data_IF_681801630725
#
_entry.id   IF_681801630725
#
_cell.length_a   1.000
_cell.length_b   1.000
_cell.length_c   1.000
_cell.angle_alpha   90.00
_cell.angle_beta   90.00
_cell.angle_gamma   90.00
#
_symmetry.space_group_name_H-M   'P 1'
#
loop_
_entity.id
_entity.type
_entity.pdbx_description
1 polymer ?
#
# COMPACT_ATOMS: atom_id res chain seq x y z
N UNK A 1 -0.22 15.46 17.77
CA UNK A 1 -0.59 16.01 16.80
C UNK A 1 0.38 17.43 16.67
N UNK A 2 1.08 17.04 15.30
CA UNK A 2 1.96 18.31 14.89
C UNK A 2 1.17 18.34 13.40
N UNK A 3 1.71 19.86 12.98
CA UNK A 3 1.18 19.90 11.37
C UNK A 3 0.65 19.27 10.59
N UNK A 4 2.06 18.30 10.31
CA UNK A 4 1.68 17.21 9.54
C UNK A 4 0.60 16.30 9.41
N UNK A 5 0.19 16.38 10.90
CA UNK A 5 -0.99 15.01 11.61
C UNK A 5 -2.16 15.56 10.61
N UNK A 6 -2.66 17.25 10.72
CA UNK A 6 -3.23 17.95 10.35
C UNK A 6 -3.72 18.09 8.30
N UNK A 7 -2.67 18.13 8.33
CA UNK A 7 -2.32 17.95 6.84
C UNK A 7 -2.55 16.46 5.79
N UNK A 8 -2.08 15.27 6.75
CA UNK A 8 -2.69 13.99 6.66
C UNK A 8 -4.06 14.14 7.05
N UNK A 9 -5.03 14.11 8.13
CA UNK A 9 -6.10 14.21 8.03
C UNK A 9 -7.33 15.21 6.87
N UNK A 10 -6.44 16.11 6.94
CA UNK A 10 -7.13 17.23 5.36
C UNK A 10 -7.31 16.01 4.02
N UNK A 11 -5.64 15.21 3.63
CA UNK A 11 -5.98 14.47 2.34
C UNK A 11 -7.33 13.21 2.59
N UNK A 12 -7.16 12.79 4.06
CA UNK A 12 -8.49 11.63 4.23
C UNK A 12 -9.58 12.13 4.02
N UNK A 13 -9.78 13.42 4.35
CA UNK A 13 -11.12 14.12 4.42
C UNK A 13 -11.12 14.01 2.77
N UNK A 14 -10.74 14.76 1.64
CA UNK A 14 -10.68 14.61 0.51
C UNK A 14 -10.37 13.78 -0.43
N UNK A 15 -10.39 12.32 0.04
CA UNK A 15 -10.49 11.14 -0.48
C UNK A 15 -9.04 11.06 -1.44
N UNK A 16 -7.98 11.95 -0.78
CA UNK A 16 -6.65 12.30 -1.44
C UNK A 16 -5.50 11.80 -0.99
N UNK A 17 -5.24 10.71 -0.44
CA UNK A 17 -4.54 9.89 0.12
C UNK A 17 -2.96 9.83 -0.17
N UNK A 18 -1.74 9.63 0.78
CA UNK A 18 -0.58 9.60 0.16
C UNK A 18 -0.36 8.32 0.26
N UNK A 19 -0.21 7.74 -0.90
CA UNK A 19 0.05 5.81 -1.68
C UNK A 19 1.83 5.73 -1.40
N UNK A 20 1.67 5.23 -0.84
CA UNK A 20 3.03 4.50 -0.78
C UNK A 20 2.80 3.06 -0.99
N UNK A 21 4.78 3.26 -1.90
CA UNK A 21 5.08 1.79 -2.48
C UNK A 21 5.93 1.26 -1.94
N UNK A 22 5.94 -0.21 -1.05
CA UNK A 22 7.03 -0.32 0.17
C UNK A 22 7.26 -1.62 -1.13
N UNK A 23 8.63 -1.47 -1.48
CA UNK A 23 10.17 -2.42 -2.28
C UNK A 23 10.36 -3.15 -0.99
N UNK A 24 10.15 -4.37 -1.40
CA UNK A 24 10.46 -5.18 0.07
C UNK A 24 9.88 -6.00 1.26
N UNK A 25 8.90 -7.04 1.35
CA UNK A 25 7.89 -7.58 2.50
C UNK A 25 8.46 -7.96 3.59
N UNK A 26 10.23 -7.41 3.86
CA UNK A 26 10.85 -7.97 5.16
C UNK A 26 10.31 -6.92 6.84
N UNK A 27 11.02 -8.09 7.73
CA UNK A 27 10.57 -7.34 9.11
C UNK A 27 10.17 -5.65 9.30
N UNK A 28 11.33 -4.83 8.52
CA UNK A 28 10.88 -3.49 9.16
C UNK A 28 9.80 -3.46 8.58
N UNK A 29 9.19 -3.35 6.99
CA UNK A 29 8.44 -3.07 5.88
C UNK A 29 7.20 -3.71 6.87
N UNK A 30 6.43 -4.50 7.51
CA UNK A 30 5.98 -5.15 8.59
C UNK A 30 5.45 -4.27 9.33
N UNK A 31 6.04 -3.64 10.47
CA UNK A 31 5.80 -2.67 10.87
C UNK A 31 5.36 -0.99 10.68
N UNK A 32 6.28 -0.88 9.37
CA UNK A 32 5.71 0.38 8.66
C UNK A 32 4.19 -0.10 8.29
N UNK A 33 3.60 -1.09 6.99
CA UNK A 33 2.48 -1.51 6.80
C UNK A 33 1.43 -1.30 7.43
N UNK A 34 1.97 -2.01 8.85
CA UNK A 34 0.99 -1.36 10.37
C UNK A 34 0.53 -0.32 10.68
N UNK A 35 1.78 -0.04 10.96
CA UNK A 35 2.17 1.69 11.28
C UNK A 35 1.06 2.52 10.14
N UNK A 36 1.45 2.78 8.96
CA UNK A 36 0.09 3.15 7.75
C UNK A 36 -1.19 3.23 7.61
N UNK A 37 -1.33 1.65 7.37
CA UNK A 37 -2.61 0.96 7.61
C UNK A 37 -3.72 1.65 8.73
N UNK A 38 -3.18 1.14 9.67
CA UNK A 38 -3.76 0.92 10.91
C UNK A 38 -3.70 2.59 12.46
N UNK A 39 -2.84 3.94 11.74
CA UNK A 39 -2.13 4.72 12.77
C UNK A 39 -2.58 6.52 11.66
N UNK A 40 -2.25 6.13 10.50
CA UNK A 40 -2.09 7.27 9.60
C UNK A 40 -3.38 7.37 8.77
N UNK A 41 -4.02 7.68 9.39
CA UNK A 41 -5.58 8.63 7.98
C UNK A 41 -4.01 9.57 6.98
N UNK A 42 -4.83 9.44 6.04
CA UNK A 42 -4.62 10.18 4.77
C UNK A 42 -3.47 9.46 4.24
N UNK A 43 -2.81 8.64 4.75
CA UNK A 43 -1.85 7.58 4.11
C UNK A 43 -2.44 6.11 3.64
N UNK A 44 -1.85 5.51 2.37
CA UNK A 44 -2.42 4.15 1.98
C UNK A 44 -1.14 3.23 1.56
N UNK A 45 -1.09 2.22 1.67
CA UNK A 45 -0.24 1.23 1.04
C UNK A 45 -0.79 0.44 -0.25
N UNK A 46 -0.58 1.55 -1.22
CA UNK A 46 -1.00 1.11 -2.54
C UNK A 46 -0.57 0.04 -3.22
N UNK A 47 1.20 -0.32 -2.97
CA UNK A 47 1.92 -1.65 -3.63
C UNK A 47 2.94 -2.22 -2.73
N UNK A 48 3.27 -3.34 -2.61
CA UNK A 48 3.98 -4.09 -2.02
C UNK A 48 4.91 -4.45 -3.23
N UNK A 49 5.91 -4.50 -3.42
CA UNK A 49 7.35 -4.89 -4.66
C UNK A 49 7.64 -6.28 -3.66
N UNK A 50 7.42 -7.38 -4.65
CA UNK A 50 8.47 -8.75 -3.90
C UNK A 50 8.73 -9.69 -5.08
N UNK A 51 9.96 -9.93 -4.68
CA UNK A 51 10.67 -11.18 -5.58
C UNK A 51 9.54 -12.30 -5.58
N UNK A 52 9.38 -12.58 -4.38
CA UNK A 52 8.25 -13.46 -4.07
C UNK A 52 6.87 -13.01 -3.36
N UNK A 53 5.74 -12.99 -4.46
CA UNK A 53 4.47 -12.45 -4.21
C UNK A 53 3.70 -12.77 -3.16
N UNK A 54 3.82 -13.45 -3.22
CA UNK A 54 3.03 -14.56 -1.44
C UNK A 54 4.12 -14.13 -0.60
N UNK A 55 5.25 -13.46 -0.33
CA UNK A 55 5.69 -12.74 0.89
C UNK A 55 5.13 -11.43 1.39
N UNK A 56 4.64 -10.23 0.11
CA UNK A 56 4.02 -9.64 -0.06
C UNK A 56 2.67 -9.75 0.91
N UNK A 57 1.85 -10.39 0.11
CA UNK A 57 0.86 -11.16 0.67
C UNK A 57 0.23 -11.05 2.05
N UNK A 58 1.42 -12.22 2.48
CA UNK A 58 1.37 -12.33 4.15
C UNK A 58 2.43 -11.13 5.27
N UNK A 59 2.84 -10.38 4.28
CA UNK A 59 3.52 -8.96 5.11
C UNK A 59 2.03 -8.42 5.42
N UNK A 60 1.07 -8.13 4.18
CA UNK A 60 -0.23 -7.21 4.17
C UNK A 60 -0.91 -8.23 5.22
N UNK A 61 -1.30 -9.12 5.51
CA UNK A 61 -1.85 -10.06 6.24
C UNK A 61 -1.92 -10.03 7.94
N UNK A 62 -0.28 -9.67 7.87
CA UNK A 62 0.41 -9.12 9.63
C UNK A 62 -0.49 -8.20 9.75
N UNK A 63 -1.14 -6.93 9.17
CA UNK A 63 -1.50 -5.65 9.45
C UNK A 63 -3.28 -5.76 9.30
N UNK A 64 -3.85 -6.96 8.87
CA UNK A 64 -5.15 -7.13 8.83
C UNK A 64 -5.53 -6.51 7.41
N UNK A 65 -4.36 -6.00 6.13
CA UNK A 65 -4.90 -6.04 4.78
C UNK A 65 -4.77 -7.72 3.99
N UNK A 66 -6.59 -8.08 3.90
CA UNK A 66 -6.52 -9.08 3.17
C UNK A 66 -8.11 -9.35 2.14
N UNK A 67 -7.81 -10.74 1.80
CA UNK A 67 -9.15 -10.27 0.82
C UNK A 67 -9.24 -10.09 -0.42
N UNK A 68 -10.32 -9.54 -0.91
CA UNK A 68 -10.68 -8.77 -1.79
C UNK A 68 -9.92 -7.31 -2.23
N UNK A 69 -9.24 -7.09 -0.95
CA UNK A 69 -7.97 -5.74 -1.00
C UNK A 69 -6.91 -5.63 -0.97
N UNK A 70 -7.03 -7.20 -1.42
CA UNK A 70 -5.62 -7.42 -1.65
C UNK A 70 -5.15 -8.00 -3.50
N UNK A 71 -4.20 -7.74 -4.72
CA UNK A 71 -4.18 -8.65 -5.31
C UNK A 71 -2.86 -8.29 -6.09
N UNK A 72 -2.73 -9.81 -6.29
CA UNK A 72 -1.09 -9.81 -7.26
C UNK A 72 -1.38 -9.46 -8.60
N UNK A 73 -0.90 -8.23 -8.65
CA UNK A 73 -0.89 -8.02 -10.35
C UNK A 73 0.55 -7.79 -10.94
N UNK A 74 0.63 -7.95 -12.48
CA UNK A 74 1.48 -7.90 -13.02
C UNK A 74 2.08 -6.87 -14.22
N UNK A 75 1.43 -5.57 -13.72
CA UNK A 75 1.96 -4.75 -14.52
C UNK A 75 0.71 -3.23 -13.86
N UNK A 76 1.30 -2.17 -14.57
CA UNK A 76 0.79 -0.80 -13.46
C UNK A 76 -0.36 -0.59 -13.60
N UNK A 77 -1.19 -0.87 -14.56
CA UNK A 77 -2.61 -0.74 -14.78
C UNK A 77 -3.11 -1.99 -13.58
N UNK A 78 -2.80 -2.55 -13.35
CA UNK A 78 -3.34 -3.62 -12.58
C UNK A 78 -2.86 -3.43 -10.96
N UNK A 79 -1.94 -2.05 -10.87
CA UNK A 79 -1.57 -1.25 -9.58
C UNK A 79 -2.78 -0.75 -9.10
N UNK A 80 -3.15 0.17 -10.38
CA UNK A 80 -3.82 1.16 -10.81
C UNK A 80 -5.34 0.93 -10.33
N UNK A 81 -5.64 -0.13 -10.73
CA UNK A 81 -6.78 -0.84 -10.75
C UNK A 81 -7.56 -1.11 -9.02
N UNK A 82 -6.27 -1.83 -8.61
CA UNK A 82 -6.82 -2.03 -7.37
C UNK A 82 -6.64 -1.30 -6.29
N UNK A 83 -5.87 0.05 -6.30
CA UNK A 83 -5.52 1.14 -5.44
C UNK A 83 -6.76 2.00 -5.86
N UNK A 84 -7.38 2.16 -7.15
CA UNK A 84 -8.80 2.57 -7.13
C UNK A 84 -10.02 1.87 -6.21
N UNK A 85 -9.82 1.06 -6.11
CA UNK A 85 -10.66 0.43 -4.79
C UNK A 85 -10.44 0.24 -3.65
N UNK A 86 -9.49 0.56 -3.38
CA UNK A 86 -8.99 1.22 -1.76
C UNK A 86 -8.12 -0.50 -1.27
N UNK A 87 -7.94 -0.78 -2.44
CA UNK A 87 -7.16 -2.27 -2.29
C UNK A 87 -5.66 -1.78 -2.12
N UNK A 88 -4.57 -3.04 -2.01
CA UNK A 88 -2.97 -2.89 -2.23
C UNK A 88 -2.65 -3.71 -3.00
N UNK A 89 -1.98 -3.44 -4.27
CA UNK A 89 -1.51 -4.15 -5.09
C UNK A 89 -0.15 -5.17 -4.87
N UNK A 90 0.48 -6.13 -4.98
CA UNK A 90 1.48 -6.83 -4.82
C UNK A 90 2.15 -7.25 -6.22
N UNK A 91 3.25 -7.22 -6.15
CA UNK A 91 4.12 -7.25 -7.87
C UNK A 91 5.41 -7.98 -7.47
N UNK A 92 5.82 -8.59 -8.53
CA UNK A 92 7.28 -9.39 -8.45
C UNK A 92 7.93 -7.94 -10.11
N UNK A 93 6.94 -7.08 -10.57
CA UNK A 93 7.61 -6.35 -11.14
C UNK A 93 7.62 -4.86 -10.78
N UNK A 94 9.07 -4.41 -10.51
CA UNK A 94 9.57 -3.20 -10.43
C UNK A 94 8.86 -2.00 -11.14
N UNK A 95 9.02 -2.50 -12.45
CA UNK A 95 8.22 -0.92 -13.36
C UNK A 95 6.42 -1.24 -13.23
N UNK A 96 5.93 -2.21 -12.68
CA UNK A 96 4.71 -1.76 -12.44
C UNK A 96 4.36 -1.29 -11.28
N UNK A 97 5.21 -1.21 -9.84
CA UNK A 97 5.03 -0.45 -8.73
C UNK A 97 5.67 1.38 -9.40
N UNK A 98 6.41 1.36 -10.08
CA UNK A 98 7.08 2.62 -10.63
C UNK A 98 6.41 3.46 -11.49
N UNK A 99 6.02 2.98 -12.28
CA UNK A 99 4.69 3.47 -13.10
C UNK A 99 3.53 3.55 -13.26
N UNK A 100 3.15 3.24 -11.82
CA UNK A 100 1.45 3.43 -11.48
C UNK A 100 1.56 4.52 -11.22
N UNK A 101 -0.15 5.30 -11.14
CA UNK A 101 -0.36 6.49 -11.35
C UNK A 101 -0.56 6.95 -9.88
#
# INVERSE_FOLDING_TARGET
MIIVDDLLAQREAQGNPVRVGIAGPGFMAKGLINHILNTKPGMEVACVYARTPDKGVAALATAGREGDLVAVVADAAGVDAIVAQGGTAVTSNHEAMTQAS
#
